data_IF_652269532918
#
_entry.id   IF_652269532918
#
_cell.length_a   1.000
_cell.length_b   1.000
_cell.length_c   1.000
_cell.angle_alpha   90.00
_cell.angle_beta   90.00
_cell.angle_gamma   90.00
#
_symmetry.space_group_name_H-M   'P 1'
#
loop_
_entity.id
_entity.type
_entity.pdbx_description
1 polymer ?
#
# COMPACT_ATOMS: atom_id res chain seq x y z
N UNK A 1 -21.02 -13.61 22.55
CA UNK A 1 -20.60 -11.82 23.47
C UNK A 1 -20.09 -11.02 22.13
N UNK A 2 -20.27 -10.15 21.97
CA UNK A 2 -20.01 -9.11 20.63
C UNK A 2 -18.72 -8.37 20.79
N UNK A 3 -17.46 -9.21 20.02
CA UNK A 3 -16.36 -8.82 19.56
C UNK A 3 -16.50 -7.76 18.42
N UNK A 4 -16.23 -6.58 19.28
CA UNK A 4 -16.93 -5.03 19.28
C UNK A 4 -14.97 -5.33 18.42
N UNK A 5 -14.90 -5.46 16.97
CA UNK A 5 -14.26 -4.93 15.89
C UNK A 5 -13.80 -3.45 16.06
N UNK A 6 -12.32 -3.72 16.35
CA UNK A 6 -12.02 -2.40 17.15
C UNK A 6 -11.43 -1.56 15.33
N UNK A 7 -12.59 -1.54 14.79
CA UNK A 7 -12.17 -0.46 13.67
C UNK A 7 -10.95 0.50 13.61
N UNK A 8 -9.65 -0.56 13.06
CA UNK A 8 -8.64 0.39 12.35
C UNK A 8 -8.80 1.77 12.61
N UNK A 9 -8.89 2.54 12.88
CA UNK A 9 -9.35 4.30 12.17
C UNK A 9 -8.56 4.46 11.33
N UNK A 10 -9.12 4.25 10.24
CA UNK A 10 -8.76 5.07 9.03
C UNK A 10 -7.47 6.44 9.37
N UNK A 11 -6.56 6.14 9.51
CA UNK A 11 -5.69 7.18 9.12
C UNK A 11 -5.28 7.71 8.17
N UNK A 12 -5.99 9.39 8.18
CA UNK A 12 -6.08 10.08 6.98
C UNK A 12 -4.41 11.04 6.74
N UNK A 13 -3.81 10.82 8.29
CA UNK A 13 -2.55 11.55 7.95
C UNK A 13 -1.40 10.69 6.97
N UNK A 14 -1.77 9.16 7.98
CA UNK A 14 -0.28 8.44 6.93
C UNK A 14 -0.58 8.00 5.69
N UNK A 15 -1.93 7.86 5.42
CA UNK A 15 -2.42 7.77 3.78
C UNK A 15 -2.40 8.90 3.01
N UNK A 16 -2.34 9.92 3.39
CA UNK A 16 -2.04 10.85 2.85
C UNK A 16 -0.47 11.01 2.60
N UNK A 17 0.71 10.73 4.12
CA UNK A 17 1.68 11.13 3.24
C UNK A 17 2.34 9.83 2.33
N UNK A 18 1.66 8.81 2.29
CA UNK A 18 1.78 8.04 1.23
C UNK A 18 1.46 8.08 -0.19
N UNK A 19 0.34 9.18 -0.27
CA UNK A 19 0.08 9.62 -1.59
C UNK A 19 0.97 10.90 -2.01
N UNK A 20 1.65 11.38 -0.67
CA UNK A 20 2.83 12.41 -1.16
C UNK A 20 3.65 11.83 -2.16
N UNK A 21 4.04 11.08 -0.84
CA UNK A 21 5.73 9.79 -1.25
C UNK A 21 5.57 9.42 -3.14
N UNK A 22 4.20 9.00 -3.39
CA UNK A 22 3.89 8.11 -4.98
C UNK A 22 3.86 9.90 -5.91
N UNK A 23 3.65 11.11 -5.58
CA UNK A 23 3.13 12.31 -6.18
C UNK A 23 4.50 12.18 -6.57
N UNK A 24 5.76 12.69 -5.59
CA UNK A 24 7.45 12.63 -5.60
C UNK A 24 7.41 11.27 -6.33
N UNK A 25 7.21 10.35 -6.24
CA UNK A 25 7.96 9.37 -7.30
C UNK A 25 7.87 9.64 -8.57
N UNK A 26 6.71 9.95 -9.02
CA UNK A 26 5.96 10.41 -10.57
C UNK A 26 6.30 11.89 -11.12
N UNK A 27 6.54 12.89 -10.29
CA UNK A 27 6.76 14.18 -10.98
C UNK A 27 8.38 13.34 -11.23
N UNK A 28 9.39 13.17 -10.30
CA UNK A 28 10.56 12.42 -10.94
C UNK A 28 10.88 11.57 -11.93
N UNK A 29 10.11 10.51 -12.08
CA UNK A 29 9.77 9.66 -13.50
C UNK A 29 9.34 10.26 -14.58
N UNK A 30 8.54 11.45 -15.04
CA UNK A 30 8.26 12.63 -15.92
C UNK A 30 8.78 13.23 -15.86
N UNK A 31 10.41 13.82 -15.30
CA UNK A 31 11.26 14.32 -15.22
C UNK A 31 10.37 16.07 -15.30
N UNK A 32 9.92 16.03 -14.44
CA UNK A 32 8.74 17.10 -14.03
C UNK A 32 9.72 18.12 -13.11
N UNK A 33 9.60 19.53 -13.35
CA UNK A 33 10.61 20.63 -12.28
C UNK A 33 11.87 20.39 -11.89
N UNK A 34 12.70 19.38 -12.78
CA UNK A 34 13.97 19.59 -12.73
C UNK A 34 14.79 18.33 -11.56
N UNK A 35 13.47 17.89 -10.86
CA UNK A 35 13.84 17.18 -9.72
C UNK A 35 14.47 16.06 -9.59
N UNK A 36 15.86 16.19 -8.96
CA UNK A 36 16.31 14.94 -8.54
C UNK A 36 16.84 14.93 -7.31
N UNK A 37 15.79 13.13 -7.37
CA UNK A 37 15.72 13.13 -6.22
C UNK A 37 14.07 12.37 -5.17
N UNK A 38 13.31 11.99 -6.67
CA UNK A 38 12.25 11.35 -6.22
C UNK A 38 11.87 9.78 -5.85
N UNK A 39 13.13 9.21 -5.92
CA UNK A 39 13.46 7.84 -5.77
C UNK A 39 13.72 7.91 -3.92
N UNK A 40 13.94 8.90 -2.78
CA UNK A 40 13.15 9.17 -1.95
C UNK A 40 11.54 8.92 -1.22
N UNK A 41 10.67 9.59 -2.04
CA UNK A 41 9.24 8.96 -2.22
C UNK A 41 8.90 7.28 -2.08
N UNK A 42 10.08 6.59 -2.74
CA UNK A 42 10.04 5.19 -2.76
C UNK A 42 10.09 4.83 -1.25
N UNK A 43 11.38 5.13 -0.75
CA UNK A 43 11.69 4.60 0.44
C UNK A 43 10.11 5.10 1.45
N UNK A 44 9.93 6.80 1.65
CA UNK A 44 8.92 6.91 2.28
C UNK A 44 7.57 5.92 2.76
N UNK A 45 7.59 5.70 0.96
CA UNK A 45 6.18 4.70 1.19
C UNK A 45 6.33 3.24 1.58
N UNK A 46 7.07 2.84 1.46
CA UNK A 46 7.32 1.46 2.13
C UNK A 46 7.75 1.68 3.04
N UNK A 47 8.35 2.29 3.87
CA UNK A 47 8.50 2.38 5.41
C UNK A 47 7.47 2.39 6.03
N UNK A 48 6.61 3.67 5.40
CA UNK A 48 5.28 3.78 5.84
C UNK A 48 4.46 2.75 5.92
N UNK A 49 4.32 1.77 5.44
CA UNK A 49 3.61 1.16 4.81
C UNK A 49 4.16 -0.65 5.47
N UNK A 50 5.35 -0.80 5.58
CA UNK A 50 5.73 -1.71 6.49
C UNK A 50 5.36 -1.29 8.02
N UNK A 51 5.16 0.08 8.61
CA UNK A 51 5.29 0.20 9.83
C UNK A 51 3.98 0.47 10.11
N UNK A 52 2.86 0.17 9.33
CA UNK A 52 1.38 -0.02 9.41
C UNK A 52 0.91 -1.22 9.55
N UNK A 53 1.67 -2.26 8.06
CA UNK A 53 1.64 -3.34 8.28
C UNK A 53 1.90 -4.41 9.75
N UNK A 54 3.01 -4.13 9.97
CA UNK A 54 3.14 -4.57 11.45
C UNK A 54 2.69 -3.81 12.32
N UNK A 55 1.84 -2.96 12.72
CA UNK A 55 1.01 -2.50 13.99
C UNK A 55 -0.09 -3.37 13.57
N UNK A 56 -0.69 -3.83 12.48
CA UNK A 56 -1.69 -4.61 12.25
C UNK A 56 -1.65 -6.17 12.75
N UNK A 57 -0.33 -6.61 11.82
CA UNK A 57 -0.43 -8.28 12.88
C UNK A 57 0.29 -7.64 14.43
N UNK A 58 0.95 -7.12 14.78
CA UNK A 58 1.43 -6.98 16.64
C UNK A 58 -0.26 -7.07 16.98
N UNK A 59 -0.75 -5.85 16.52
CA UNK A 59 -2.50 -6.08 17.40
C UNK A 59 -3.21 -7.43 17.39
N UNK A 60 -3.22 -7.98 16.05
CA UNK A 60 -3.74 -9.05 16.02
C UNK A 60 -3.31 -10.40 16.83
N UNK A 61 -1.99 -10.26 16.54
CA UNK A 61 -1.25 -11.36 17.65
C UNK A 61 -1.27 -11.28 19.31
N UNK A 62 -1.70 -9.88 18.93
CA UNK A 62 -1.92 -9.42 21.12
C UNK A 62 -3.55 -10.21 21.13
N UNK A 63 -4.39 -9.85 20.41
CA UNK A 63 -5.54 -10.29 20.29
C UNK A 63 -6.13 -11.85 20.27
N UNK A 64 -5.19 -12.46 20.01
CA UNK A 64 -4.64 -14.19 19.68
C UNK A 64 -5.97 -14.54 18.73
N UNK A 65 -5.37 -13.46 17.31
CA UNK A 65 -6.80 -13.82 16.22
C UNK A 65 -6.38 -13.45 15.04
N UNK A 66 -4.85 -13.62 15.30
CA UNK A 66 -3.89 -13.08 13.92
C UNK A 66 -4.31 -14.68 13.40
N UNK A 67 -4.25 -14.37 12.04
CA UNK A 67 -4.29 -15.72 10.67
C UNK A 67 -3.77 -14.80 9.50
N UNK A 68 -2.84 -15.83 9.35
CA UNK A 68 -1.59 -15.68 8.00
C UNK A 68 -2.11 -15.77 6.64
N UNK A 69 -3.47 -16.28 6.69
CA UNK A 69 -4.06 -16.82 4.95
C UNK A 69 -5.29 -15.17 5.48
N UNK A 70 -5.75 -15.03 6.58
CA UNK A 70 -6.57 -14.01 6.58
C UNK A 70 -5.70 -12.24 5.99
N UNK A 71 -4.45 -12.63 6.60
CA UNK A 71 -3.81 -11.04 6.35
C UNK A 71 -3.06 -10.99 4.84
N UNK A 72 -2.99 -12.33 4.23
CA UNK A 72 -2.26 -12.25 2.78
C UNK A 72 -3.86 -12.06 1.85
N UNK A 73 -4.87 -12.68 2.28
CA UNK A 73 -6.50 -12.56 1.17
C UNK A 73 -7.02 -11.16 1.28
N UNK A 74 -6.30 -10.41 2.53
CA UNK A 74 -7.01 -8.92 2.42
C UNK A 74 -6.25 -8.12 1.86
N UNK A 75 -4.77 -8.27 2.07
CA UNK A 75 -3.82 -7.82 0.87
C UNK A 75 -3.99 -7.85 -0.64
N UNK A 76 -4.33 -9.22 -0.86
CA UNK A 76 -4.28 -10.03 -2.26
C UNK A 76 -5.97 -9.11 -2.84
N UNK A 77 -6.56 -8.82 -2.10
CA UNK A 77 -7.84 -8.07 -2.47
C UNK A 77 -7.86 -6.54 -2.91
N UNK A 78 -6.78 -6.10 -2.32
CA UNK A 78 -6.27 -4.78 -2.30
C UNK A 78 -5.55 -4.72 -3.76
N UNK A 79 -4.47 -5.14 -3.69
CA UNK A 79 -3.43 -5.39 -4.61
C UNK A 79 -3.74 -6.14 -6.36
N UNK A 80 -4.16 -7.22 -5.56
CA UNK A 80 -4.42 -7.94 -7.21
C UNK A 80 -5.13 -7.29 -8.26
N UNK A 81 -6.62 -6.61 -7.80
CA UNK A 81 -7.33 -6.18 -9.12
C UNK A 81 -6.42 -5.31 -10.23
N UNK A 82 -6.26 -4.14 -9.17
CA UNK A 82 -4.97 -3.15 -10.05
C UNK A 82 -3.92 -3.77 -11.05
N UNK A 83 -3.60 -4.92 -10.41
CA UNK A 83 -2.00 -5.60 -11.03
C UNK A 83 -2.80 -6.08 -12.39
N UNK A 84 -3.89 -6.94 -11.99
CA UNK A 84 -4.51 -7.96 -13.14
C UNK A 84 -4.98 -6.98 -14.32
N UNK A 85 -5.92 -5.65 -13.96
CA UNK A 85 -6.28 -4.58 -15.01
C UNK A 85 -4.70 -4.32 -15.62
N UNK A 86 -3.74 -3.84 -15.29
CA UNK A 86 -2.09 -3.35 -15.93
C UNK A 86 -1.42 -4.52 -16.63
N UNK A 87 -1.37 -5.64 -15.50
CA UNK A 87 -1.24 -6.88 -16.82
C UNK A 87 -1.67 -7.31 -18.19
N UNK A 88 -2.84 -7.11 -17.89
CA UNK A 88 -4.01 -7.62 -19.52
C UNK A 88 -4.04 -6.18 -20.19
N UNK A 89 -3.91 -4.82 -19.66
CA UNK A 89 -3.94 -4.03 -20.24
C UNK A 89 -2.69 -3.89 -21.15
N UNK A 90 -1.07 -4.13 -20.21
CA UNK A 90 -0.16 -4.22 -20.97
C UNK A 90 0.16 -5.38 -22.02
N UNK A 91 -0.11 -6.28 -21.72
CA UNK A 91 -0.50 -7.66 -22.87
C UNK A 91 -1.43 -7.09 -24.61
N UNK A 92 -2.34 -6.94 -24.00
CA UNK A 92 -3.25 -6.10 -25.15
C UNK A 92 -2.56 -5.34 -25.56
N UNK A 93 -1.84 -4.12 -25.28
CA UNK A 93 -1.43 -3.45 -26.12
C UNK A 93 -0.16 -3.82 -26.77
N UNK A 94 0.60 -4.55 -26.24
CA UNK A 94 1.46 -5.19 -26.65
C UNK A 94 1.70 -6.15 -27.58
N UNK A 95 0.17 -7.10 -27.52
CA UNK A 95 -0.06 -7.91 -28.72
C UNK A 95 -0.55 -7.42 -30.22
N UNK A 96 -1.29 -6.09 -29.94
CA UNK A 96 -2.12 -5.35 -30.73
C UNK A 96 -0.84 -4.69 -31.82
#
# INVERSE_FOLDING_TARGET
MAHLSSRVKFRNDINGLRAWAVVAVLLFHFKLFGLDGGFIGVDIFFVISGFLMTSIIVKDLEANSFSLSRFYIARARRILPALIVLTITLLALVVA
#
